data_IF_243088138227
#
_entry.id   IF_243088138227
#
_cell.length_a   1.000
_cell.length_b   1.000
_cell.length_c   1.000
_cell.angle_alpha   90.00
_cell.angle_beta   90.00
_cell.angle_gamma   90.00
#
_symmetry.space_group_name_H-M   'P 1'
#
loop_
_entity.id
_entity.type
_entity.pdbx_description
1 polymer ?
#
# COMPACT_ATOMS: atom_id res chain seq x y z
N UNK A 1 -10.83 20.12 14.44
CA UNK A 1 -11.80 19.63 13.49
C UNK A 1 -12.27 20.47 12.15
N UNK A 2 -12.60 21.68 13.00
CA UNK A 2 -12.67 22.56 11.36
C UNK A 2 -12.24 22.44 10.31
N UNK A 3 -10.84 22.29 10.69
CA UNK A 3 -10.12 22.56 9.73
C UNK A 3 -10.13 21.89 8.56
N UNK A 4 -9.88 20.30 8.72
CA UNK A 4 -10.37 19.33 8.08
C UNK A 4 -11.91 18.80 7.35
N UNK A 5 -12.47 19.30 8.40
CA UNK A 5 -13.92 19.31 7.32
C UNK A 5 -14.43 20.30 6.77
N UNK A 6 -13.32 21.70 6.54
CA UNK A 6 -13.42 22.56 5.35
C UNK A 6 -12.65 22.20 4.33
N UNK A 7 -11.24 21.10 4.29
CA UNK A 7 -10.91 20.84 3.49
C UNK A 7 -11.37 19.71 2.53
N UNK A 8 -12.17 19.04 3.12
CA UNK A 8 -13.40 17.51 3.05
C UNK A 8 -14.10 18.35 2.01
N UNK A 9 -14.70 19.62 2.37
CA UNK A 9 -15.95 19.98 1.86
C UNK A 9 -15.21 20.82 0.59
N UNK A 10 -14.31 21.45 0.69
CA UNK A 10 -13.54 22.52 -0.18
C UNK A 10 -12.58 22.38 -0.93
N UNK A 11 -12.12 21.05 -0.36
CA UNK A 11 -10.88 20.77 -0.74
C UNK A 11 -10.81 20.77 -2.62
N UNK A 12 -11.84 19.77 -2.67
CA UNK A 12 -11.41 19.02 -4.43
C UNK A 12 -12.06 20.21 -5.51
N UNK A 13 -12.27 21.47 -5.36
CA UNK A 13 -12.41 22.55 -5.99
C UNK A 13 -10.64 23.74 -6.13
N UNK A 14 -9.98 23.07 -5.17
CA UNK A 14 -8.96 23.38 -4.70
C UNK A 14 -7.90 22.67 -5.22
N UNK A 15 -7.94 21.50 -5.84
CA UNK A 15 -7.38 19.88 -6.10
C UNK A 15 -6.47 19.77 -4.97
N UNK A 16 -7.10 19.42 -3.97
CA UNK A 16 -6.69 19.10 -2.32
C UNK A 16 -7.11 17.86 -2.43
N UNK A 17 -6.50 17.05 -1.92
CA UNK A 17 -6.99 15.69 -1.54
C UNK A 17 -6.45 15.32 0.08
N UNK A 18 -7.43 14.52 0.95
CA UNK A 18 -7.51 14.57 2.33
C UNK A 18 -7.10 13.62 2.53
N UNK A 19 -6.54 12.83 3.18
CA UNK A 19 -6.05 11.21 3.77
C UNK A 19 -5.64 11.36 5.05
N UNK A 20 -6.92 10.92 5.71
CA UNK A 20 -6.65 10.28 7.64
C UNK A 20 -6.02 9.14 7.79
N UNK A 21 -5.57 9.22 8.70
CA UNK A 21 -5.21 7.94 9.43
C UNK A 21 -5.23 7.82 11.12
N UNK A 22 -6.12 6.64 11.63
CA UNK A 22 -6.40 6.81 12.75
C UNK A 22 -6.41 5.31 13.48
N UNK A 23 -6.18 4.86 14.60
CA UNK A 23 -6.24 3.72 15.07
C UNK A 23 -7.63 3.30 15.87
N UNK A 24 -8.66 4.38 15.15
CA UNK A 24 -9.82 4.44 15.96
C UNK A 24 -11.35 4.45 15.20
N UNK A 25 -12.16 3.10 15.65
CA UNK A 25 -13.03 2.85 15.16
C UNK A 25 -13.71 3.71 14.27
N UNK A 26 -13.94 4.85 15.30
CA UNK A 26 -15.03 6.04 15.75
C UNK A 26 -14.49 6.66 13.98
N UNK A 27 -13.63 6.49 13.44
CA UNK A 27 -12.92 7.82 12.23
C UNK A 27 -13.66 7.47 10.85
N UNK A 28 -14.54 6.19 10.96
CA UNK A 28 -15.56 6.43 9.75
C UNK A 28 -16.85 7.13 10.17
N UNK A 29 -17.17 7.23 11.64
CA UNK A 29 -17.90 8.19 12.21
C UNK A 29 -18.27 9.74 11.83
N UNK A 30 -16.85 10.18 12.00
CA UNK A 30 -16.35 11.76 12.04
C UNK A 30 -16.84 12.21 10.67
N UNK A 31 -17.13 13.44 10.54
CA UNK A 31 -17.66 13.92 9.43
C UNK A 31 -16.57 14.09 7.95
N UNK A 32 -15.67 14.14 8.46
CA UNK A 32 -14.82 13.88 7.42
C UNK A 32 -14.79 12.38 6.93
N UNK A 33 -14.63 11.40 7.86
CA UNK A 33 -15.11 10.09 7.60
C UNK A 33 -16.21 9.50 6.85
N UNK A 34 -17.61 10.32 7.09
CA UNK A 34 -18.56 10.19 6.31
C UNK A 34 -18.33 11.09 4.98
N UNK A 35 -17.81 11.78 4.49
CA UNK A 35 -17.23 12.40 3.18
C UNK A 35 -15.93 11.63 2.54
N UNK A 36 -15.38 10.91 3.28
CA UNK A 36 -14.72 10.32 2.09
C UNK A 36 -15.49 9.12 1.37
N UNK A 37 -14.25 9.57 0.08
CA UNK A 37 -14.77 8.76 -1.57
C UNK A 37 -14.37 7.37 -1.19
N UNK A 38 -13.73 7.34 -0.55
CA UNK A 38 -12.31 6.15 0.26
C UNK A 38 -12.20 5.59 1.41
N UNK A 39 -12.69 4.50 1.89
CA UNK A 39 -12.48 3.91 3.05
C UNK A 39 -11.54 2.88 3.36
N UNK A 40 -10.06 2.89 3.93
CA UNK A 40 -9.16 2.17 4.33
C UNK A 40 -9.55 1.31 5.79
N UNK A 41 -10.06 0.36 6.00
CA UNK A 41 -10.44 -0.42 7.04
C UNK A 41 -9.12 -1.47 7.34
N UNK A 42 -8.10 -1.05 7.97
CA UNK A 42 -6.90 -2.46 8.19
C UNK A 42 -7.38 -3.60 9.27
N UNK A 43 -7.11 -4.85 9.03
CA UNK A 43 -7.43 -5.74 10.01
C UNK A 43 -6.18 -5.54 11.42
N UNK A 44 -7.27 -5.84 12.33
CA UNK A 44 -6.73 -5.72 13.69
C UNK A 44 -5.42 -6.74 13.67
N UNK A 45 -3.91 -6.66 14.07
CA UNK A 45 -2.92 -7.85 13.86
C UNK A 45 -2.64 -7.88 15.37
N UNK A 46 -2.78 -9.46 15.17
CA UNK A 46 -2.32 -10.47 16.37
C UNK A 46 -1.06 -11.21 16.03
N UNK A 47 -0.67 -12.02 17.22
CA UNK A 47 0.25 -13.07 17.45
C UNK A 47 0.13 -13.89 17.28
N UNK A 48 -1.13 -14.77 16.95
CA UNK A 48 -1.17 -15.82 16.76
C UNK A 48 -0.96 -16.23 15.31
N UNK A 49 -0.91 -17.75 14.83
CA UNK A 49 -0.30 -17.99 13.95
C UNK A 49 -1.63 -17.88 12.67
N UNK A 50 -3.12 -18.05 13.29
CA UNK A 50 -4.63 -17.73 12.58
C UNK A 50 -4.16 -15.76 11.90
N UNK A 51 -3.73 -14.96 12.88
CA UNK A 51 -3.83 -13.53 13.10
C UNK A 51 -3.48 -13.12 11.75
N UNK A 52 -4.00 -11.71 11.02
CA UNK A 52 -4.17 -11.37 9.96
C UNK A 52 -2.91 -10.60 10.03
N UNK A 53 -1.67 -10.87 8.93
CA UNK A 53 -0.29 -10.45 8.89
C UNK A 53 -0.63 -9.22 8.26
N UNK A 54 0.47 -8.20 9.09
CA UNK A 54 0.61 -6.54 8.77
C UNK A 54 0.40 -6.37 7.41
N UNK A 55 -0.92 -5.13 7.10
CA UNK A 55 -0.81 -4.53 5.77
C UNK A 55 -2.56 -5.39 5.38
N UNK A 56 -2.92 -6.58 5.69
CA UNK A 56 -4.53 -6.66 5.55
C UNK A 56 -5.77 -6.01 5.67
N UNK A 57 -6.56 -5.88 5.28
CA UNK A 57 -7.65 -5.16 5.06
C UNK A 57 -8.38 -5.15 4.05
N UNK A 58 -9.49 -3.96 3.88
CA UNK A 58 -10.51 -4.10 2.81
C UNK A 58 -10.51 -2.32 2.79
N UNK A 59 -11.01 -2.41 1.60
CA UNK A 59 -11.02 -1.05 0.71
C UNK A 59 -12.13 -1.07 0.34
N UNK A 60 -13.62 0.36 0.82
CA UNK A 60 -15.03 0.56 0.62
C UNK A 60 -14.82 1.69 -0.24
N UNK A 61 -15.40 1.54 -1.41
CA UNK A 61 -15.30 2.98 -2.46
C UNK A 61 -17.32 3.52 -1.66
N UNK A 62 -17.35 4.89 -2.21
CA UNK A 62 -18.44 5.51 -1.77
C UNK A 62 -19.90 4.67 -2.41
N UNK A 63 -19.68 4.18 -3.23
CA UNK A 63 -20.75 3.05 -4.05
C UNK A 63 -20.92 1.93 -3.14
N UNK A 64 -20.31 1.82 -2.45
CA UNK A 64 -20.86 0.10 -1.66
C UNK A 64 -19.65 -1.01 -2.24
N UNK A 65 -19.10 -1.01 -2.80
CA UNK A 65 -17.88 -2.02 -3.26
C UNK A 65 -16.64 -1.91 -2.65
N UNK A 66 -16.54 -3.81 -1.87
CA UNK A 66 -15.53 -4.08 -1.07
C UNK A 66 -14.58 -4.42 -2.03
N UNK A 67 -12.76 -4.42 -1.45
CA UNK A 67 -12.30 -4.74 -2.05
C UNK A 67 -11.32 -5.13 -1.22
N UNK A 68 -11.07 -6.62 -0.79
CA UNK A 68 -9.69 -7.45 -0.30
C UNK A 68 -8.26 -6.72 -0.54
N UNK A 69 -7.54 -6.38 0.32
CA UNK A 69 -5.80 -6.31 -0.04
C UNK A 69 -5.10 -6.07 0.94
N UNK A 70 -3.91 -7.03 0.67
CA UNK A 70 -2.75 -6.65 1.19
C UNK A 70 -1.49 -5.52 0.59
N UNK A 71 -1.36 -4.36 1.61
CA UNK A 71 -0.90 -3.43 1.70
C UNK A 71 0.20 -4.02 1.23
N UNK A 72 1.36 -3.78 0.48
CA UNK A 72 3.10 -3.84 0.08
C UNK A 72 3.74 -3.10 1.63
N UNK A 73 4.56 -4.07 1.61
CA UNK A 73 5.42 -3.52 3.00
C UNK A 73 6.61 -3.01 2.06
N UNK A 74 6.98 -1.55 2.49
CA UNK A 74 8.20 -0.75 1.74
C UNK A 74 9.28 -0.94 2.91
N UNK A 75 10.12 -1.88 2.91
CA UNK A 75 11.15 -1.89 3.81
C UNK A 75 11.68 -0.70 3.37
N UNK A 76 12.65 0.36 3.93
CA UNK A 76 13.66 0.77 3.56
C UNK A 76 14.82 0.58 2.97
N UNK A 77 15.18 -1.16 3.23
CA UNK A 77 16.17 -2.13 2.61
C UNK A 77 15.51 -3.10 1.78
N UNK A 78 16.50 -3.46 0.69
CA UNK A 78 16.52 -4.64 0.11
C UNK A 78 17.33 -5.28 0.89
N UNK A 79 17.05 -6.79 1.31
CA UNK A 79 18.16 -7.52 2.13
C UNK A 79 18.84 -7.92 1.18
N UNK A 80 20.48 -8.32 0.65
CA UNK A 80 20.88 -8.37 0.06
C UNK A 80 21.37 -9.76 -0.11
N UNK A 81 20.54 -10.34 0.26
CA UNK A 81 20.60 -11.80 0.19
C UNK A 81 19.73 -12.22 -1.44
N UNK A 82 19.32 -11.55 -1.87
CA UNK A 82 18.88 -11.67 -3.08
C UNK A 82 19.64 -10.96 -4.12
N UNK A 83 20.46 -11.59 -4.72
CA UNK A 83 21.14 -11.12 -6.45
C UNK A 83 20.44 -12.06 -7.24
N UNK A 84 18.88 -12.70 -6.99
CA UNK A 84 18.38 -12.87 -8.31
C UNK A 84 17.47 -11.71 -8.87
N UNK A 85 17.43 -12.27 -10.52
CA UNK A 85 16.92 -11.36 -11.58
C UNK A 85 15.28 -11.21 -11.05
N UNK A 86 14.48 -10.48 -10.72
CA UNK A 86 13.39 -10.75 -10.28
C UNK A 86 12.94 -11.68 -11.60
N UNK A 87 12.12 -12.68 -11.37
CA UNK A 87 11.35 -13.99 -12.25
C UNK A 87 9.56 -13.60 -11.69
N UNK A 88 8.79 -13.38 -12.65
CA UNK A 88 7.67 -13.76 -12.37
C UNK A 88 7.42 -15.28 -13.03
N UNK A 89 7.05 -15.96 -12.04
CA UNK A 89 6.64 -17.71 -12.00
C UNK A 89 5.09 -17.10 -11.92
N UNK A 90 4.52 -18.32 -12.26
CA UNK A 90 3.04 -18.65 -11.64
C UNK A 90 2.59 -19.04 -10.13
N UNK A 91 1.98 -18.57 -9.81
CA UNK A 91 1.66 -18.84 -8.27
C UNK A 91 1.18 -19.93 -8.04
N UNK A 92 1.41 -21.16 -7.43
CA UNK A 92 1.29 -22.67 -6.98
C UNK A 92 -0.10 -22.01 -5.60
N UNK A 93 -1.61 -21.67 -5.69
CA UNK A 93 -2.29 -21.37 -4.47
C UNK A 93 -2.09 -22.71 -3.65
N UNK A 94 -1.93 -23.40 -4.05
CA UNK A 94 -2.26 -24.54 -2.53
C UNK A 94 -0.82 -24.21 -1.91
N UNK A 95 0.46 -23.69 -2.03
CA UNK A 95 1.52 -23.90 -1.38
C UNK A 95 1.54 -22.43 -0.93
N UNK A 96 0.76 -21.04 -0.94
CA UNK A 96 0.92 -20.26 -0.54
C UNK A 96 0.92 -20.02 1.00
N UNK A 97 2.40 -19.76 1.40
CA UNK A 97 2.75 -19.37 2.89
C UNK A 97 3.19 -20.57 3.57
N UNK A 98 4.09 -21.11 2.57
CA UNK A 98 5.62 -22.01 2.55
C UNK A 98 6.66 -21.39 2.62
N UNK A 99 7.22 -21.07 4.19
CA UNK A 99 8.76 -20.47 3.99
C UNK A 99 9.60 -20.81 2.69
N UNK A 100 9.76 -19.32 2.00
CA UNK A 100 10.95 -20.04 0.81
C UNK A 100 12.08 -20.81 1.41
N UNK A 101 12.49 -21.46 0.33
CA UNK A 101 13.88 -22.56 0.56
C UNK A 101 15.34 -21.91 0.74
N UNK A 102 15.48 -21.97 1.99
CA UNK A 102 16.55 -21.18 2.25
C UNK A 102 18.26 -21.49 1.01
N UNK A 103 18.75 -20.76 0.94
CA UNK A 103 19.79 -20.56 0.18
C UNK A 103 20.99 -19.72 0.50
N UNK A 104 22.15 -20.20 0.71
CA UNK A 104 23.26 -19.59 1.22
C UNK A 104 23.25 -17.82 0.71
N UNK A 105 23.99 -17.07 1.21
CA UNK A 105 24.23 -15.89 0.87
C UNK A 105 25.48 -15.42 0.99
N UNK A 106 26.04 -14.47 -0.07
CA UNK A 106 27.46 -14.27 -0.14
C UNK A 106 27.02 -12.50 0.08
N UNK A 107 28.26 -12.08 0.85
CA UNK A 107 28.17 -10.64 1.12
C UNK A 107 29.01 -9.81 -0.03
N UNK A 108 27.57 -8.83 -0.37
CA UNK A 108 28.51 -7.50 -1.33
C UNK A 108 27.75 -6.31 -1.11
N UNK A 109 28.32 -5.06 -1.05
CA UNK A 109 28.34 -3.59 -0.58
C UNK A 109 27.00 -3.22 -0.97
N UNK A 110 26.58 -1.81 -0.93
CA UNK A 110 25.67 -0.85 -0.80
C UNK A 110 24.04 -1.35 -2.41
N UNK A 111 23.36 -1.63 -2.41
CA UNK A 111 22.47 -2.26 -3.13
C UNK A 111 21.31 -0.90 -3.03
N UNK A 112 20.10 -0.90 -3.85
CA UNK A 112 18.84 0.20 -4.15
C UNK A 112 17.92 -0.52 -2.79
N UNK A 113 17.14 0.56 -2.22
CA UNK A 113 16.04 0.20 -1.52
C UNK A 113 14.51 0.06 -2.26
N UNK A 114 13.50 -0.32 -1.68
CA UNK A 114 12.41 -1.14 -1.91
C UNK A 114 11.57 -0.08 -2.35
N UNK A 115 11.62 1.37 -1.79
CA UNK A 115 10.56 2.68 -2.27
C UNK A 115 11.92 2.75 -3.84
N UNK A 116 13.03 2.29 -4.17
CA UNK A 116 13.56 3.11 -4.96
C UNK A 116 12.91 1.83 -6.33
N UNK A 117 12.67 0.64 -5.52
CA UNK A 117 11.90 -0.53 -6.70
C UNK A 117 10.39 -0.22 -7.00
N UNK A 118 10.00 0.10 -6.13
CA UNK A 118 8.55 0.35 -5.94
C UNK A 118 8.18 1.76 -6.85
N UNK A 119 8.91 2.86 -6.79
CA UNK A 119 8.67 4.23 -7.71
C UNK A 119 9.28 3.79 -9.29
N UNK A 120 10.09 2.63 -9.21
CA UNK A 120 10.80 2.35 -10.78
C UNK A 120 9.13 1.26 -11.28
N UNK A 121 9.06 0.15 -10.70
CA UNK A 121 8.18 -0.36 -11.15
C UNK A 121 6.31 0.64 -11.47
N UNK A 122 6.44 1.84 -10.16
CA UNK A 122 5.17 2.58 -10.82
C UNK A 122 5.23 3.35 -12.08
N UNK A 123 6.60 3.86 -12.68
CA UNK A 123 6.77 4.99 -13.51
C UNK A 123 7.00 3.51 -14.91
N UNK A 124 7.40 1.99 -14.73
CA UNK A 124 7.13 1.57 -15.84
C UNK A 124 5.44 1.02 -16.29
N UNK A 125 4.74 1.09 -14.98
CA UNK A 125 3.52 0.48 -14.86
C UNK A 125 3.10 1.54 -15.85
N UNK A 126 2.93 2.95 -15.38
CA UNK A 126 2.38 4.02 -16.20
C UNK A 126 2.72 4.69 -17.66
N UNK A 127 4.21 4.33 -17.79
CA UNK A 127 4.40 4.40 -19.85
C UNK A 127 3.37 3.29 -19.89
N UNK A 128 3.70 2.21 -19.74
CA UNK A 128 2.68 1.08 -20.28
C UNK A 128 1.91 1.38 -20.54
N UNK A 129 0.85 2.08 -20.18
CA UNK A 129 -0.70 2.19 -19.89
C UNK A 129 -0.66 3.51 -20.90
N UNK A 130 0.52 4.48 -21.07
CA UNK A 130 0.84 5.73 -21.41
C UNK A 130 -0.21 6.75 -20.93
N UNK A 131 0.11 6.38 -19.37
CA UNK A 131 -0.54 7.07 -18.45
C UNK A 131 -0.31 9.01 -18.48
N UNK A 132 -1.08 9.80 -18.50
CA UNK A 132 -0.45 11.27 -18.50
C UNK A 132 0.03 11.46 -17.65
N UNK A 133 1.62 12.50 -17.87
CA UNK A 133 2.16 12.46 -16.70
C UNK A 133 2.63 13.95 -15.69
N UNK A 134 2.22 13.99 -15.16
CA UNK A 134 1.54 15.06 -14.40
C UNK A 134 2.91 15.48 -13.44
N UNK A 135 2.88 17.17 -14.04
CA UNK A 135 4.32 17.42 -13.71
C UNK A 135 4.31 17.54 -11.94
N UNK A 136 6.11 17.77 -11.38
CA UNK A 136 6.22 17.45 -10.23
C UNK A 136 5.48 18.64 -9.40
N UNK A 137 4.88 17.80 -8.22
CA UNK A 137 4.65 19.61 -6.94
C UNK A 137 5.96 19.70 -5.89
N UNK A 138 6.81 19.21 -5.94
CA UNK A 138 8.03 19.53 -5.80
C UNK A 138 9.30 20.08 -6.94
#
# INVERSE_FOLDING_TARGET
MRALEAVARDGERLGVHLVVAARSERAGASEVGRRAGLLVALDAVGSGAEDPAPGRGVLRDVDGRVAAFQGGRVTGRIPRTATLRPTVVPLEWERMGDPPARRPVRELGNGPTDLALLASALDRAARSVSADRVPSLL
#
